data_IF_826874465828
#
_entry.id   IF_826874465828
#
_cell.length_a   1.000
_cell.length_b   1.000
_cell.length_c   1.000
_cell.angle_alpha   90.00
_cell.angle_beta   90.00
_cell.angle_gamma   90.00
#
_symmetry.space_group_name_H-M   'P 1'
#
loop_
_entity.id
_entity.type
_entity.pdbx_description
1 polymer ?
#
# COMPACT_ATOMS: atom_id res chain seq x y z
N UNK A 1 -21.69 84.09 -29.91
CA UNK A 1 -21.78 84.51 -29.17
C UNK A 1 -22.91 83.64 -28.55
N UNK A 2 -22.48 83.14 -27.06
CA UNK A 2 -22.88 82.16 -25.89
C UNK A 2 -23.66 81.40 -26.31
N UNK A 3 -23.38 80.10 -25.56
CA UNK A 3 -23.66 78.60 -25.11
C UNK A 3 -24.85 79.11 -24.29
N UNK A 4 -26.19 78.65 -24.61
CA UNK A 4 -26.75 78.72 -22.71
C UNK A 4 -27.34 77.02 -22.72
N UNK A 5 -26.75 76.86 -21.58
CA UNK A 5 -26.81 75.41 -20.83
C UNK A 5 -28.61 75.34 -19.70
N UNK A 6 -29.19 75.08 -20.54
CA UNK A 6 -30.41 74.55 -19.91
C UNK A 6 -30.41 73.27 -19.17
N UNK A 7 -29.95 73.46 -17.62
CA UNK A 7 -30.43 72.55 -16.70
C UNK A 7 -32.23 72.32 -16.48
N UNK A 8 -32.33 70.83 -16.51
CA UNK A 8 -33.30 70.37 -16.44
C UNK A 8 -33.52 70.02 -15.08
N UNK A 9 -34.34 70.59 -14.08
CA UNK A 9 -34.59 69.54 -13.23
C UNK A 9 -36.27 69.26 -13.07
N UNK A 10 -36.54 68.06 -13.24
CA UNK A 10 -38.04 67.23 -13.16
C UNK A 10 -38.51 67.09 -11.63
N UNK A 11 -39.43 67.77 -11.67
CA UNK A 11 -40.09 67.99 -9.73
C UNK A 11 -41.04 67.09 -9.86
N UNK A 12 -41.33 65.82 -9.87
CA UNK A 12 -42.50 64.95 -9.67
C UNK A 12 -41.41 63.45 -9.77
N UNK A 13 -41.01 62.75 -8.45
CA UNK A 13 -40.38 61.70 -8.03
C UNK A 13 -41.05 60.70 -7.67
N UNK A 14 -42.50 60.70 -7.72
CA UNK A 14 -43.47 59.30 -6.77
C UNK A 14 -43.61 58.22 -7.38
N UNK A 15 -43.48 58.81 -8.76
CA UNK A 15 -43.28 57.13 -9.58
C UNK A 15 -41.98 56.62 -10.11
N UNK A 16 -41.14 57.49 -9.74
CA UNK A 16 -39.68 57.13 -10.09
C UNK A 16 -39.17 56.04 -8.76
N UNK A 17 -39.39 56.89 -7.76
CA UNK A 17 -38.91 56.03 -6.27
C UNK A 17 -39.98 54.63 -6.19
N UNK A 18 -40.95 54.19 -6.61
CA UNK A 18 -41.69 53.25 -7.01
C UNK A 18 -41.11 52.35 -7.88
N UNK A 19 -40.49 52.86 -9.29
CA UNK A 19 -39.51 51.83 -9.88
C UNK A 19 -38.44 51.52 -9.81
N UNK A 20 -37.87 52.15 -8.98
CA UNK A 20 -36.27 52.11 -8.39
C UNK A 20 -36.41 51.00 -7.10
N UNK A 21 -37.60 51.61 -6.20
CA UNK A 21 -37.85 50.28 -5.04
C UNK A 21 -38.46 49.01 -5.84
N UNK A 22 -39.21 48.69 -7.03
CA UNK A 22 -39.24 47.39 -7.06
C UNK A 22 -38.49 47.30 -8.07
N UNK A 23 -37.37 47.38 -8.65
CA UNK A 23 -36.43 47.03 -9.93
C UNK A 23 -35.72 46.80 -8.63
N UNK A 24 -34.87 47.29 -7.23
CA UNK A 24 -34.00 46.80 -6.40
C UNK A 24 -34.57 45.74 -5.64
N UNK A 25 -36.27 45.65 -5.08
CA UNK A 25 -37.21 44.31 -4.33
C UNK A 25 -36.70 43.46 -5.81
N UNK A 26 -36.29 43.54 -6.80
CA UNK A 26 -36.33 42.14 -7.95
C UNK A 26 -35.35 41.81 -8.13
N UNK A 27 -33.90 42.59 -7.45
CA UNK A 27 -32.72 42.13 -7.25
C UNK A 27 -32.46 41.42 -6.57
N UNK A 28 -32.94 42.05 -5.14
CA UNK A 28 -32.82 41.02 -4.03
C UNK A 28 -33.47 39.80 -4.04
N UNK A 29 -34.68 39.66 -4.33
CA UNK A 29 -35.38 38.30 -4.47
C UNK A 29 -34.54 37.33 -5.86
N UNK A 30 -34.23 38.33 -6.51
CA UNK A 30 -33.27 36.62 -7.43
C UNK A 30 -32.10 36.26 -6.95
N UNK A 31 -30.93 37.51 -6.55
CA UNK A 31 -29.90 36.96 -5.46
C UNK A 31 -30.53 36.64 -3.93
N UNK A 32 -31.63 36.29 -3.11
CA UNK A 32 -31.90 35.68 -2.01
C UNK A 32 -32.34 34.27 -2.51
N UNK A 33 -32.97 34.33 -3.93
CA UNK A 33 -33.60 32.70 -4.70
C UNK A 33 -32.09 32.26 -5.19
N UNK A 34 -30.84 32.64 -5.87
CA UNK A 34 -29.65 31.96 -6.06
C UNK A 34 -28.89 31.31 -4.31
N UNK A 35 -29.02 32.61 -3.80
CA UNK A 35 -28.02 32.02 -2.54
C UNK A 35 -28.99 31.13 -1.85
N UNK A 36 -30.49 30.82 -1.93
CA UNK A 36 -31.14 29.57 -1.18
C UNK A 36 -30.69 28.47 -2.33
N UNK A 37 -30.50 28.73 -3.29
CA UNK A 37 -30.49 27.10 -4.00
C UNK A 37 -29.07 27.07 -3.65
N UNK A 38 -27.92 27.66 -3.73
CA UNK A 38 -26.71 27.49 -3.68
C UNK A 38 -26.24 26.85 -2.61
N UNK A 39 -27.33 27.35 -1.26
CA UNK A 39 -26.98 26.62 0.03
C UNK A 39 -27.39 25.40 0.21
N UNK A 40 -28.44 25.50 -0.19
CA UNK A 40 -28.94 24.04 -0.23
C UNK A 40 -28.22 22.70 -1.14
N UNK A 41 -27.97 23.13 -2.49
CA UNK A 41 -26.89 22.51 -2.83
C UNK A 41 -25.68 21.78 -1.95
N UNK A 42 -25.18 22.94 -1.68
CA UNK A 42 -23.72 22.49 -1.30
C UNK A 42 -23.73 21.99 0.17
N UNK A 43 -25.51 22.15 0.92
CA UNK A 43 -25.67 21.31 2.19
C UNK A 43 -25.93 19.74 1.86
N UNK A 44 -26.70 19.62 1.12
CA UNK A 44 -27.11 18.28 0.25
C UNK A 44 -25.83 17.39 -0.23
N UNK A 45 -24.89 18.40 -0.98
CA UNK A 45 -23.96 17.34 -1.70
C UNK A 45 -22.60 17.23 -0.43
N UNK A 46 -22.41 17.89 0.64
CA UNK A 46 -21.88 17.51 1.95
C UNK A 46 -22.16 16.43 2.68
N UNK A 47 -23.94 16.59 2.95
CA UNK A 47 -24.13 15.30 3.88
C UNK A 47 -24.25 14.09 2.92
N UNK A 48 -24.85 14.18 2.17
CA UNK A 48 -24.52 13.19 1.01
C UNK A 48 -23.54 12.56 1.04
N UNK A 49 -22.41 13.34 0.71
CA UNK A 49 -20.84 13.10 0.82
C UNK A 49 -20.14 12.24 1.96
N UNK A 50 -20.43 12.78 3.11
CA UNK A 50 -20.20 12.26 4.39
C UNK A 50 -20.63 10.96 4.54
N UNK A 51 -22.26 10.79 4.38
CA UNK A 51 -23.13 9.49 4.30
C UNK A 51 -22.10 8.48 3.36
N UNK A 52 -22.10 8.95 2.14
CA UNK A 52 -21.56 8.02 1.11
C UNK A 52 -19.96 7.39 1.32
N UNK A 53 -19.23 8.10 1.99
CA UNK A 53 -17.97 7.57 2.34
C UNK A 53 -17.98 6.67 3.60
N UNK A 54 -18.82 7.34 4.79
CA UNK A 54 -18.93 6.37 5.70
C UNK A 54 -19.52 4.84 4.77
N UNK A 55 -20.45 4.55 4.35
CA UNK A 55 -20.76 3.43 3.42
C UNK A 55 -19.52 3.01 2.63
N UNK A 56 -19.51 3.62 1.77
CA UNK A 56 -18.10 3.00 1.29
C UNK A 56 -16.71 2.84 2.17
N UNK A 57 -16.62 2.89 3.23
CA UNK A 57 -16.02 2.75 4.06
C UNK A 57 -16.13 1.72 4.82
N UNK A 58 -17.61 1.47 5.55
CA UNK A 58 -18.02 -0.18 5.80
C UNK A 58 -17.88 -1.58 4.52
N UNK A 59 -18.21 -0.85 3.55
CA UNK A 59 -18.20 -2.14 2.18
C UNK A 59 -16.66 -2.62 2.46
N UNK A 60 -15.69 -1.42 2.08
CA UNK A 60 -14.34 -1.83 2.17
C UNK A 60 -13.68 -2.45 3.35
N UNK A 61 -14.33 -2.49 4.33
CA UNK A 61 -14.45 -2.74 5.80
C UNK A 61 -14.83 -4.39 5.47
N UNK A 62 -15.77 -4.38 4.80
CA UNK A 62 -16.64 -5.53 4.91
C UNK A 62 -16.31 -6.39 4.40
N UNK A 63 -15.36 -6.51 2.77
CA UNK A 63 -14.64 -7.07 1.94
C UNK A 63 -12.94 -7.53 2.42
N UNK A 64 -12.12 -6.48 3.51
CA UNK A 64 -11.17 -7.10 4.25
C UNK A 64 -11.44 -7.95 4.92
N UNK A 65 -12.79 -8.29 5.89
CA UNK A 65 -13.16 -9.29 6.38
C UNK A 65 -13.31 -10.23 5.62
N UNK A 66 -14.34 -10.67 5.46
CA UNK A 66 -14.38 -11.71 4.35
C UNK A 66 -13.39 -12.09 4.24
N UNK A 67 -12.61 -11.29 3.24
CA UNK A 67 -10.84 -12.24 2.62
C UNK A 67 -10.17 -12.41 3.61
N UNK A 68 -10.52 -12.18 5.22
CA UNK A 68 -9.74 -12.34 5.99
C UNK A 68 -9.91 -13.76 6.47
N UNK A 69 -11.55 -13.83 6.47
CA UNK A 69 -12.45 -15.39 7.09
C UNK A 69 -11.67 -16.35 5.66
N UNK A 70 -11.38 -15.92 4.51
CA UNK A 70 -11.35 -16.93 3.39
C UNK A 70 -9.74 -17.17 3.31
N UNK A 71 -8.41 -16.52 3.83
CA UNK A 71 -7.40 -16.51 3.89
C UNK A 71 -7.32 -17.23 5.09
N UNK A 72 -7.84 -17.53 5.60
CA UNK A 72 -8.02 -18.26 7.60
C UNK A 72 -7.60 -19.53 6.85
N UNK A 73 -9.61 -19.57 6.78
CA UNK A 73 -9.94 -21.12 5.99
C UNK A 73 -8.64 -21.86 5.14
N UNK A 74 -8.27 -21.03 3.97
CA UNK A 74 -7.57 -21.89 3.43
C UNK A 74 -6.39 -22.85 3.63
N UNK A 75 -5.82 -22.08 5.13
CA UNK A 75 -4.65 -22.77 5.48
C UNK A 75 -5.27 -23.93 6.67
N UNK A 76 -6.01 -24.30 6.58
CA UNK A 76 -6.37 -25.76 7.03
C UNK A 76 -6.48 -26.84 5.53
N UNK A 77 -6.29 -26.29 4.59
CA UNK A 77 -5.59 -27.33 3.67
C UNK A 77 -4.29 -27.63 3.49
N UNK A 78 -3.71 -28.65 3.05
CA UNK A 78 -2.70 -28.99 2.83
C UNK A 78 -1.59 -28.09 1.98
N UNK A 79 -0.33 -27.79 2.75
CA UNK A 79 0.50 -26.86 2.16
C UNK A 79 1.45 -27.40 0.74
N UNK A 80 0.63 -28.65 0.37
CA UNK A 80 1.03 -29.47 -0.62
C UNK A 80 0.39 -28.50 -1.76
N UNK A 81 -0.33 -27.68 -1.77
CA UNK A 81 -1.32 -26.93 -2.54
C UNK A 81 -0.84 -25.26 -3.00
N UNK A 82 -0.30 -24.87 -2.23
CA UNK A 82 0.28 -23.50 -1.99
C UNK A 82 0.49 -22.72 -3.41
N UNK A 83 0.54 -23.52 -4.75
CA UNK A 83 0.45 -22.50 -5.69
C UNK A 83 -1.04 -22.27 -6.26
N UNK A 84 -1.55 -23.21 -6.18
CA UNK A 84 -3.19 -23.33 -6.56
C UNK A 84 -4.02 -22.20 -5.05
N UNK A 85 -3.46 -22.83 -4.25
CA UNK A 85 -3.47 -21.99 -3.22
C UNK A 85 -3.49 -20.63 -3.35
N UNK A 86 -3.34 -20.01 -4.05
CA UNK A 86 -2.98 -18.31 -4.59
C UNK A 86 -4.01 -18.17 -5.19
N UNK A 87 -4.26 -19.06 -6.13
CA UNK A 87 -5.29 -18.60 -7.45
C UNK A 87 -6.44 -18.96 -6.47
N UNK A 88 -6.98 -20.22 -5.87
CA UNK A 88 -8.10 -20.42 -5.54
C UNK A 88 -8.53 -18.95 -5.04
N UNK A 89 -7.37 -18.45 -4.01
CA UNK A 89 -7.98 -17.26 -3.47
C UNK A 89 -8.85 -16.32 -3.91
N UNK A 90 -8.63 -16.09 -5.36
CA UNK A 90 -8.75 -15.17 -6.14
C UNK A 90 -10.20 -15.21 -6.39
N UNK A 91 -10.39 -16.61 -6.92
CA UNK A 91 -11.15 -17.05 -7.95
C UNK A 91 -12.90 -16.86 -6.43
N UNK A 92 -12.53 -17.56 -5.87
CA UNK A 92 -13.11 -17.45 -4.32
C UNK A 92 -13.32 -16.37 -3.67
N UNK A 93 -12.80 -15.73 -3.50
CA UNK A 93 -13.28 -13.94 -3.61
C UNK A 93 -14.54 -13.43 -4.02
N UNK A 94 -14.02 -13.43 -5.75
CA UNK A 94 -14.88 -12.87 -6.50
C UNK A 94 -16.20 -13.61 -6.32
N UNK A 95 -16.37 -15.19 -6.23
CA UNK A 95 -17.57 -15.88 -6.17
C UNK A 95 -18.27 -15.11 -4.82
N UNK A 96 -17.26 -15.09 -3.97
CA UNK A 96 -17.86 -14.95 -2.26
C UNK A 96 -18.67 -13.30 -2.56
N UNK A 97 -17.69 -12.24 -3.22
CA UNK A 97 -18.52 -10.67 -3.67
C UNK A 97 -19.67 -11.03 -4.20
N UNK A 98 -19.72 -12.05 -5.32
CA UNK A 98 -20.63 -12.00 -6.28
C UNK A 98 -22.18 -12.29 -4.89
N UNK A 99 -22.17 -13.21 -4.85
CA UNK A 99 -22.92 -13.91 -3.30
C UNK A 99 -23.59 -13.28 -2.44
N UNK A 100 -22.79 -12.25 -2.15
CA UNK A 100 -23.15 -11.02 -1.37
C UNK A 100 -23.18 -9.47 -1.83
N UNK A 101 -24.32 -9.32 -3.01
CA UNK A 101 -23.78 -8.28 -3.53
C UNK A 101 -24.82 -6.85 -2.56
N UNK A 102 -23.76 -6.00 -2.89
CA UNK A 102 -24.18 -4.80 -2.27
C UNK A 102 -25.77 -3.82 -2.64
N UNK A 103 -26.29 -3.49 -2.00
CA UNK A 103 -27.62 -2.66 -2.64
C UNK A 103 -27.02 -1.48 -3.44
N UNK A 104 -25.83 -0.59 -3.12
CA UNK A 104 -26.07 0.63 -4.04
C UNK A 104 -24.52 -0.08 -3.99
N UNK A 105 -23.66 0.69 -5.50
CA UNK A 105 -22.08 0.91 -5.20
C UNK A 105 -21.77 -0.83 -5.42
N UNK A 106 -20.45 -0.83 -5.89
CA UNK A 106 -19.61 -2.11 -6.28
C UNK A 106 -18.52 -1.94 -5.27
N UNK A 107 -17.63 -3.34 -4.86
CA UNK A 107 -16.54 -3.53 -4.10
C UNK A 107 -15.97 -4.57 -5.04
N UNK A 108 -14.63 -4.06 -5.19
CA UNK A 108 -13.49 -4.76 -5.64
C UNK A 108 -12.53 -4.97 -4.67
N UNK A 109 -11.91 -6.71 -4.52
CA UNK A 109 -10.77 -6.53 -4.26
C UNK A 109 -9.59 -7.57 -4.56
N UNK A 110 -8.57 -6.57 -4.42
CA UNK A 110 -7.10 -7.73 -5.12
C UNK A 110 -6.58 -8.12 -3.26
N UNK A 111 -5.83 -8.95 -3.73
CA UNK A 111 -5.22 -9.41 -2.41
C UNK A 111 -3.48 -9.95 -3.30
N UNK A 112 -2.56 -9.60 -2.50
CA UNK A 112 -1.00 -9.31 -2.70
C UNK A 112 -0.50 -10.17 -2.16
N UNK A 113 0.59 -11.47 -2.19
CA UNK A 113 1.24 -12.09 -1.22
C UNK A 113 2.92 -10.97 -0.87
N UNK A 114 2.98 -10.43 0.43
CA UNK A 114 4.10 -9.56 0.81
C UNK A 114 5.11 -10.37 0.85
N UNK A 115 5.31 -11.74 1.03
CA UNK A 115 6.85 -12.50 1.00
C UNK A 115 6.76 -12.51 -0.56
N UNK A 116 6.17 -12.37 -1.84
CA UNK A 116 6.60 -12.53 -2.96
C UNK A 116 7.19 -11.51 -3.22
N UNK A 117 7.81 -10.41 -2.28
CA UNK A 117 8.36 -8.99 -2.24
C UNK A 117 9.69 -9.02 -1.59
N UNK A 118 10.49 -8.42 -2.26
CA UNK A 118 11.96 -8.23 -1.21
C UNK A 118 11.86 -7.24 -0.22
N UNK A 119 12.12 -8.24 1.30
CA UNK A 119 11.68 -7.76 2.46
C UNK A 119 13.01 -7.01 2.86
N UNK A 120 12.73 -5.67 3.08
CA UNK A 120 13.95 -4.55 3.35
C UNK A 120 14.77 -4.78 4.71
N UNK A 121 13.68 -5.22 5.93
CA UNK A 121 13.93 -5.35 7.30
C UNK A 121 14.65 -6.77 7.69
N UNK A 122 14.59 -7.53 6.06
CA UNK A 122 15.45 -8.77 6.14
C UNK A 122 17.55 -8.46 6.01
N UNK A 123 17.52 -7.42 5.47
CA UNK A 123 19.13 -6.91 5.29
C UNK A 123 20.05 -7.53 6.33
N UNK A 124 19.30 -7.07 7.71
CA UNK A 124 19.76 -7.25 8.70
C UNK A 124 19.58 -8.21 10.14
N UNK A 125 20.19 -9.20 10.39
CA UNK A 125 19.07 -9.95 11.04
C UNK A 125 20.66 -10.48 12.26
N UNK A 126 20.14 -10.30 13.44
CA UNK A 126 20.87 -10.69 14.57
C UNK A 126 22.14 -10.09 14.73
N UNK A 127 22.46 -8.94 14.89
CA UNK A 127 23.28 -7.92 14.67
C UNK A 127 24.38 -7.86 13.60
N UNK A 128 23.93 -8.82 12.43
CA UNK A 128 25.41 -9.25 11.41
C UNK A 128 23.93 -8.86 9.84
N UNK A 129 24.52 -7.91 8.80
CA UNK A 129 23.91 -8.05 7.23
C UNK A 129 24.27 -9.58 7.21
N UNK A 130 23.12 -9.51 6.34
CA UNK A 130 22.58 -10.96 5.17
C UNK A 130 22.95 -10.66 3.94
N UNK A 131 23.83 -11.18 3.55
CA UNK A 131 24.73 -10.93 1.97
C UNK A 131 23.82 -11.59 1.36
N UNK A 132 23.33 -12.97 1.05
CA UNK A 132 21.94 -12.99 -0.04
C UNK A 132 21.29 -12.05 -0.08
N UNK A 133 20.31 -11.21 0.92
CA UNK A 133 19.24 -10.59 0.75
C UNK A 133 19.89 -9.48 0.33
N UNK A 134 21.00 -9.03 0.80
CA UNK A 134 21.95 -7.55 0.06
C UNK A 134 22.35 -8.21 -1.37
N UNK A 135 22.73 -9.08 -1.85
CA UNK A 135 22.68 -9.74 -3.11
C UNK A 135 21.37 -9.62 -3.93
N UNK A 136 20.06 -9.91 -3.43
CA UNK A 136 19.09 -9.85 -3.91
C UNK A 136 18.44 -8.62 -4.41
N UNK A 137 18.45 -7.62 -3.49
CA UNK A 137 18.24 -6.38 -3.49
C UNK A 137 19.36 -5.35 -4.82
N UNK A 138 20.94 -5.83 -4.80
CA UNK A 138 21.38 -5.36 -5.31
C UNK A 138 20.64 -5.48 -6.91
N UNK A 139 20.76 -6.98 -6.76
CA UNK A 139 20.24 -7.08 -8.13
C UNK A 139 19.01 -6.71 -8.73
N UNK A 140 18.46 -6.32 -8.05
CA UNK A 140 17.16 -6.10 -8.11
C UNK A 140 17.05 -4.34 -8.71
N UNK A 141 18.10 -3.55 -7.80
CA UNK A 141 18.15 -2.27 -8.30
C UNK A 141 19.18 -2.29 -9.08
N UNK A 142 19.96 -2.97 -9.98
CA UNK A 142 20.96 -2.32 -10.99
C UNK A 142 20.75 -2.22 -12.05
N UNK A 143 19.77 -3.01 -12.75
CA UNK A 143 19.19 -2.81 -13.81
C UNK A 143 18.11 -1.50 -14.20
N UNK A 144 17.34 -1.04 -13.03
CA UNK A 144 17.19 0.42 -13.01
C UNK A 144 17.85 1.84 -12.45
N UNK A 145 19.04 1.39 -11.92
CA UNK A 145 19.91 2.75 -12.00
C UNK A 145 20.61 2.60 -12.94
N UNK A 146 21.13 1.53 -13.77
CA UNK A 146 22.04 1.44 -15.03
C UNK A 146 21.06 2.53 -16.32
N UNK A 147 19.72 2.13 -16.04
CA UNK A 147 19.64 2.66 -17.10
C UNK A 147 19.23 4.57 -17.27
N UNK A 148 19.47 4.90 -15.87
CA UNK A 148 19.84 6.41 -15.93
C UNK A 148 21.17 6.89 -15.69
N UNK A 149 21.55 6.73 -17.07
CA UNK A 149 22.90 7.79 -16.66
C UNK A 149 23.55 8.90 -16.39
N UNK A 150 22.30 9.50 -15.20
CA UNK A 150 22.69 10.89 -15.09
C UNK A 150 22.86 10.38 -13.80
N UNK A 151 22.28 9.72 -12.68
CA UNK A 151 22.57 9.71 -11.06
C UNK A 151 24.25 8.53 -11.32
N UNK A 152 25.24 9.31 -10.02
CA UNK A 152 26.31 8.85 -9.80
C UNK A 152 26.23 8.22 -8.46
N UNK A 153 25.10 7.79 -8.68
CA UNK A 153 24.69 6.64 -7.11
C UNK A 153 25.09 5.66 -7.04
N UNK A 154 25.84 5.61 -6.36
CA UNK A 154 26.85 4.11 -6.18
C UNK A 154 25.59 3.03 -5.48
N UNK A 155 24.71 2.78 -6.44
CA UNK A 155 23.72 1.32 -5.49
C UNK A 155 24.24 0.92 -4.12
N UNK A 156 25.72 0.32 -3.68
CA UNK A 156 26.41 0.49 -2.80
C UNK A 156 26.18 1.36 -1.75
N UNK A 157 26.33 2.23 -1.75
CA UNK A 157 26.31 3.32 -0.86
C UNK A 157 24.52 3.64 -0.22
N UNK A 158 23.74 3.05 -1.02
CA UNK A 158 21.98 3.02 -0.74
C UNK A 158 22.16 2.09 0.23
N UNK A 159 22.44 0.71 -0.02
CA UNK A 159 22.39 -0.71 0.37
C UNK A 159 22.97 -0.17 2.29
N UNK A 160 24.60 0.59 2.10
CA UNK A 160 25.32 0.43 2.72
C UNK A 160 24.31 1.17 4.33
N UNK A 161 23.89 2.71 3.64
CA UNK A 161 22.74 3.55 4.46
C UNK A 161 21.25 2.68 4.99
N UNK A 162 21.12 2.13 4.26
CA UNK A 162 20.03 1.41 4.67
C UNK A 162 20.17 0.43 5.76
N UNK A 163 21.17 -0.28 5.42
CA UNK A 163 22.16 -1.29 6.70
C UNK A 163 22.26 -0.14 8.16
N UNK A 164 22.92 0.50 7.59
CA UNK A 164 23.14 1.27 8.81
C UNK A 164 22.07 2.13 9.53
N UNK A 165 20.45 2.10 8.90
CA UNK A 165 19.51 2.39 9.41
C UNK A 165 18.58 1.71 9.97
N UNK A 166 19.31 -0.10 9.90
CA UNK A 166 18.58 -1.18 10.48
C UNK A 166 19.58 -1.57 11.64
N UNK A 167 20.93 -1.21 11.35
CA UNK A 167 21.46 -1.85 12.75
C UNK A 167 21.41 -0.67 14.16
N UNK A 168 20.13 -0.99 15.38
CA UNK A 168 20.61 -0.13 16.37
C UNK A 168 21.69 0.04 17.46
N UNK A 169 22.96 -1.21 17.06
CA UNK A 169 24.23 -1.01 17.66
C UNK A 169 25.08 -0.34 17.18
N UNK A 170 25.02 0.52 16.10
CA UNK A 170 25.86 1.10 15.43
C UNK A 170 26.08 2.90 15.25
N UNK A 171 26.54 2.85 16.50
CA UNK A 171 26.64 4.34 17.55
C UNK A 171 27.91 5.15 15.99
N UNK A 172 28.04 4.80 15.15
CA UNK A 172 28.24 5.80 14.24
C UNK A 172 27.45 6.78 13.47
N UNK A 173 27.38 7.92 14.54
CA UNK A 173 26.62 8.95 14.62
C UNK A 173 27.70 9.84 13.81
N UNK A 174 27.90 9.95 12.95
CA UNK A 174 28.45 10.65 11.88
C UNK A 174 29.63 11.41 12.70
N UNK A 175 30.72 11.64 12.71
CA UNK A 175 32.14 12.47 12.98
C UNK A 175 31.58 13.08 11.57
N UNK A 176 31.00 14.48 11.66
CA UNK A 176 30.38 15.00 10.44
C UNK A 176 28.80 15.52 10.14
N UNK A 177 28.65 16.06 11.26
CA UNK A 177 27.21 17.03 11.34
C UNK A 177 26.07 16.54 10.53
N UNK A 178 25.32 15.81 11.36
CA UNK A 178 23.85 16.30 10.88
C UNK A 178 22.93 15.82 12.66
N UNK A 179 22.43 16.47 13.02
CA UNK A 179 20.98 16.37 14.25
C UNK A 179 20.07 15.72 14.27
N UNK A 180 20.13 15.38 12.89
CA UNK A 180 18.94 14.23 12.55
C UNK A 180 19.17 12.58 12.97
N UNK A 181 17.93 12.89 14.50
CA UNK A 181 17.90 11.72 14.78
C UNK A 181 17.17 11.06 14.17
N UNK A 182 17.47 10.15 13.27
CA UNK A 182 17.04 8.99 12.37
C UNK A 182 16.52 7.69 13.31
N UNK A 183 15.60 7.76 13.66
CA UNK A 183 15.14 6.31 14.12
C UNK A 183 15.99 5.16 13.46
N UNK A 184 16.39 4.52 14.76
CA UNK A 184 17.35 3.08 14.28
C UNK A 184 16.63 1.90 14.77
N UNK A 185 16.52 0.82 13.36
CA UNK A 185 15.75 -0.39 13.68
C UNK A 185 14.52 -0.34 12.37
N UNK A 186 14.63 -1.58 12.79
CA UNK A 186 13.34 -1.83 11.18
C UNK A 186 11.99 -0.60 10.77
N UNK A 187 12.16 -0.47 8.98
CA UNK A 187 11.22 -0.08 8.67
C UNK A 187 9.62 -0.09 8.88
N UNK A 188 9.07 1.32 9.35
CA UNK A 188 7.67 0.78 9.88
C UNK A 188 7.01 0.89 8.18
N UNK A 189 7.28 1.73 7.28
CA UNK A 189 6.69 2.44 6.51
C UNK A 189 7.97 2.53 5.28
N UNK A 190 7.35 2.62 4.07
CA UNK A 190 8.27 2.35 2.59
C UNK A 190 8.83 3.88 2.62
N UNK A 191 8.11 4.83 3.05
CA UNK A 191 8.16 6.62 3.04
C UNK A 191 9.30 6.57 3.69
N UNK A 192 9.82 5.96 4.86
CA UNK A 192 11.22 6.18 5.52
C UNK A 192 12.54 6.04 5.00
N UNK A 193 11.93 5.59 3.58
CA UNK A 193 13.72 5.57 3.16
C UNK A 193 14.01 6.87 2.03
N UNK A 194 12.79 7.93 2.30
CA UNK A 194 13.43 9.24 1.88
C UNK A 194 14.13 10.30 3.18
N UNK A 195 13.99 9.66 4.22
CA UNK A 195 15.03 9.89 5.33
C UNK A 195 16.45 9.19 5.36
N UNK A 196 16.58 8.23 4.37
CA UNK A 196 18.47 7.96 4.28
C UNK A 196 18.81 8.55 3.38
N UNK A 197 19.77 9.20 4.01
CA UNK A 197 21.01 10.19 3.03
C UNK A 197 21.16 9.72 2.09
N UNK A 198 21.18 10.17 0.51
CA UNK A 198 21.47 9.50 -0.42
C UNK A 198 20.45 8.63 -1.44
N UNK A 199 18.94 8.92 -0.30
CA UNK A 199 17.95 8.06 -1.44
C UNK A 199 17.04 9.60 -1.38
N UNK A 200 17.72 9.83 -2.60
CA UNK A 200 16.67 11.77 -2.81
C UNK A 200 15.45 11.59 -3.38
N UNK A 201 14.64 12.05 -3.74
CA UNK A 201 13.41 12.21 -4.02
C UNK A 201 13.53 11.63 -6.10
N UNK A 202 14.57 12.64 -6.62
CA UNK A 202 14.90 11.99 -7.70
C UNK A 202 15.19 10.57 -8.01
N UNK A 203 16.02 9.91 -7.28
CA UNK A 203 16.56 8.32 -7.38
C UNK A 203 14.88 7.68 -7.07
N UNK A 204 14.15 7.90 -6.03
CA UNK A 204 12.42 7.54 -6.18
C UNK A 204 11.86 7.22 -7.41
N UNK A 205 11.80 8.47 -8.36
CA UNK A 205 11.49 8.51 -9.69
C UNK A 205 11.76 7.61 -10.37
N UNK A 206 13.16 7.82 -9.74
CA UNK A 206 14.01 7.01 -11.19
C UNK A 206 13.73 5.48 -11.36
N UNK A 207 13.58 5.23 -9.71
CA UNK A 207 12.95 3.41 -9.27
C UNK A 207 11.41 3.19 -9.53
N UNK A 208 10.90 4.63 -10.66
CA UNK A 208 9.55 3.99 -10.55
C UNK A 208 8.23 5.08 -9.75
N UNK A 209 9.06 5.77 -8.78
CA UNK A 209 8.01 6.06 -7.39
C UNK A 209 7.70 5.10 -6.20
N UNK A 210 6.84 5.13 -5.23
CA UNK A 210 6.60 4.18 -4.02
C UNK A 210 5.40 3.84 -4.84
N UNK A 211 4.91 3.77 -5.45
CA UNK A 211 3.95 3.22 -5.91
C UNK A 211 4.75 1.72 -6.76
N UNK A 212 5.54 2.22 -7.40
CA UNK A 212 6.32 0.89 -8.12
C UNK A 212 6.87 -0.17 -7.34
N UNK A 213 8.30 0.80 -5.94
CA UNK A 213 8.86 0.41 -5.30
C UNK A 213 7.81 -0.42 -4.68
N UNK A 214 6.53 -0.35 -3.59
CA UNK A 214 5.70 -1.11 -3.15
C UNK A 214 5.06 -1.93 -3.71
N UNK A 215 5.43 -2.46 -5.20
CA UNK A 215 5.14 -3.78 -5.91
C UNK A 215 5.56 -4.94 -5.45
N UNK A 216 7.19 -4.31 -5.22
CA UNK A 216 8.63 -5.40 -5.24
C UNK A 216 9.17 -5.34 -4.40
N UNK A 217 8.94 -4.29 -2.91
CA UNK A 217 9.65 -4.25 -2.10
C UNK A 217 8.33 -4.06 -0.81
N UNK A 218 8.54 -4.52 0.69
CA UNK A 218 7.99 -4.74 1.44
C UNK A 218 8.57 -4.27 2.69
N UNK A 219 8.21 -3.39 3.95
CA UNK A 219 8.96 -3.45 5.46
C UNK A 219 8.50 -4.81 5.97
N UNK A 220 7.30 -5.42 5.66
CA UNK A 220 6.81 -6.72 6.40
C UNK A 220 7.02 -8.39 6.03
N UNK A 221 6.67 -9.04 6.71
CA UNK A 221 7.32 -10.41 6.64
C UNK A 221 8.10 -10.93 8.22
N UNK A 222 7.86 -10.07 9.04
CA UNK A 222 8.65 -10.01 10.36
C UNK A 222 7.33 -10.74 10.99
N UNK A 223 8.36 -11.55 11.84
CA UNK A 223 7.55 -13.08 13.21
C UNK A 223 7.98 -12.37 14.30
N UNK A 224 7.07 -12.35 15.25
CA UNK A 224 7.79 -12.05 16.72
C UNK A 224 7.58 -13.74 16.90
N UNK A 225 8.90 -13.94 18.16
CA UNK A 225 9.10 -15.48 18.43
C UNK A 225 8.03 -15.29 19.43
N UNK A 226 7.39 -16.56 19.49
CA UNK A 226 6.14 -16.96 20.13
C UNK A 226 6.45 -17.63 21.16
N UNK A 227 6.97 -16.26 22.40
CA UNK A 227 6.94 -17.00 23.75
C UNK A 227 6.03 -16.13 24.79
N UNK A 228 4.95 -16.24 25.35
CA UNK A 228 3.95 -16.00 26.21
C UNK A 228 4.68 -16.88 27.60
N UNK A 229 5.59 -16.57 28.11
CA UNK A 229 5.70 -16.78 28.99
C UNK A 229 6.16 -15.30 29.87
N UNK A 230 5.15 -14.62 30.25
CA UNK A 230 4.88 -13.49 31.42
C UNK A 230 5.15 -12.19 30.75
N UNK A 231 4.33 -11.18 31.41
CA UNK A 231 4.70 -9.82 30.95
C UNK A 231 6.11 -9.52 31.44
N UNK A 232 7.18 -8.74 30.72
CA UNK A 232 8.35 -8.34 31.15
C UNK A 232 7.77 -7.12 31.99
N UNK A 233 7.50 -7.10 33.66
CA UNK A 233 7.98 -6.70 34.49
C UNK A 233 9.53 -6.15 34.26
N UNK A 234 9.58 -4.74 33.86
CA UNK A 234 11.16 -4.37 33.89
C UNK A 234 11.10 -3.73 32.51
N UNK A 235 11.59 -2.26 32.09
CA UNK A 235 11.98 -1.60 31.05
C UNK A 235 12.93 -2.39 30.61
N UNK A 236 12.72 -2.32 29.06
CA UNK A 236 13.65 -3.01 28.42
C UNK A 236 13.56 -4.28 27.76
N UNK A 237 13.00 -4.84 27.13
CA UNK A 237 13.50 -5.91 25.54
C UNK A 237 11.84 -6.26 24.78
N UNK A 238 12.07 -4.96 23.84
CA UNK A 238 11.68 -5.32 22.82
C UNK A 238 11.17 -6.42 21.97
N UNK A 239 11.16 -7.25 21.76
CA UNK A 239 10.19 -8.71 20.97
C UNK A 239 11.05 -8.21 20.12
N UNK A 240 12.13 -9.02 19.64
CA UNK A 240 12.44 -8.98 18.14
C UNK A 240 11.88 -9.38 17.38
N UNK A 241 11.25 -8.79 16.41
CA UNK A 241 10.60 -9.07 15.54
C UNK A 241 11.56 -10.02 14.30
N UNK A 242 11.59 -11.07 14.31
CA UNK A 242 12.49 -11.63 13.12
C UNK A 242 11.87 -11.70 11.70
N UNK A 243 13.12 -11.29 10.69
CA UNK A 243 12.75 -11.51 9.26
C UNK A 243 13.12 -12.25 8.63
N UNK A 244 13.33 -12.97 7.76
CA UNK A 244 13.17 -14.68 7.10
C UNK A 244 14.28 -13.99 5.84
N UNK A 245 13.49 -12.71 5.30
CA UNK A 245 14.07 -12.65 3.87
C UNK A 245 13.46 -13.37 2.58
N UNK A 246 13.07 -14.48 3.26
CA UNK A 246 12.43 -15.45 2.23
C UNK A 246 11.49 -15.38 1.53
N UNK A 247 11.38 -15.40 0.03
CA UNK A 247 10.52 -14.88 -1.34
C UNK A 247 9.87 -15.98 -1.35
N UNK A 248 8.70 -15.88 -1.46
CA UNK A 248 7.71 -16.95 -1.98
C UNK A 248 7.45 -17.14 -3.18
N UNK A 249 8.10 -18.21 -3.61
CA UNK A 249 8.34 -18.17 -5.44
C UNK A 249 7.57 -18.25 -6.02
N UNK A 250 5.92 -19.02 -5.28
CA UNK A 250 4.81 -19.13 -6.41
C UNK A 250 3.96 -17.92 -7.03
N UNK A 251 4.29 -16.58 -6.17
CA UNK A 251 3.79 -15.72 -6.26
C UNK A 251 4.70 -14.37 -6.36
N UNK A 252 5.91 -14.64 -6.60
CA UNK A 252 7.20 -13.50 -7.08
C UNK A 252 6.97 -13.03 -8.32
N UNK A 253 6.87 -12.12 -8.77
CA UNK A 253 6.79 -11.08 -9.76
C UNK A 253 8.02 -11.31 -10.63
N UNK A 254 8.06 -11.26 -11.66
CA UNK A 254 9.14 -11.23 -13.06
C UNK A 254 10.16 -10.13 -12.45
N UNK A 255 10.23 -9.16 -12.08
CA UNK A 255 11.45 -8.71 -11.40
C UNK A 255 11.94 -8.72 -10.36
N UNK A 256 11.49 -9.50 -9.62
CA UNK A 256 11.73 -10.57 -8.07
C UNK A 256 12.55 -11.40 -8.69
N UNK A 257 11.67 -12.36 -9.46
CA UNK A 257 12.42 -13.67 -9.92
C UNK A 257 13.61 -13.31 -10.76
N UNK A 258 13.74 -12.36 -11.34
CA UNK A 258 14.52 -11.63 -12.45
C UNK A 258 16.11 -11.42 -11.40
N UNK A 259 15.12 -11.05 -10.35
CA UNK A 259 16.92 -10.62 -9.23
C UNK A 259 17.28 -12.10 -8.18
N UNK A 260 16.52 -13.26 -8.08
CA UNK A 260 16.98 -14.28 -7.52
C UNK A 260 17.52 -15.20 -8.73
N UNK A 261 17.69 -15.05 -9.92
CA UNK A 261 18.51 -15.90 -10.61
C UNK A 261 19.16 -15.20 -11.57
N UNK A 262 19.03 -14.13 -11.86
CA UNK A 262 20.21 -13.18 -12.42
C UNK A 262 20.27 -12.58 -13.86
N UNK A 263 19.25 -13.96 -14.22
CA UNK A 263 19.25 -13.81 -16.16
C UNK A 263 17.65 -14.16 -15.88
N UNK A 264 17.15 -12.67 -16.69
CA UNK A 264 15.86 -12.55 -17.44
C UNK A 264 15.28 -13.85 -18.12
N UNK A 265 15.88 -14.61 -18.86
CA UNK A 265 15.48 -15.68 -19.62
C UNK A 265 14.82 -16.91 -18.60
N UNK A 266 15.75 -16.82 -17.78
CA UNK A 266 15.52 -17.81 -16.61
C UNK A 266 14.27 -18.07 -15.99
N UNK A 267 14.58 -16.11 -15.80
CA UNK A 267 12.81 -16.06 -14.96
C UNK A 267 11.85 -15.61 -15.64
N UNK A 268 12.13 -15.95 -16.51
CA UNK A 268 10.43 -15.48 -17.68
C UNK A 268 10.18 -17.15 -17.91
N UNK A 269 10.88 -17.77 -17.90
CA UNK A 269 10.73 -19.60 -18.13
C UNK A 269 10.06 -19.98 -16.47
N UNK A 270 10.82 -19.92 -15.14
CA UNK A 270 9.83 -19.45 -14.20
C UNK A 270 8.20 -19.49 -14.24
N UNK A 271 8.78 -18.10 -14.89
CA UNK A 271 6.75 -17.60 -14.35
C UNK A 271 6.14 -18.48 -15.86
N UNK A 272 6.34 -18.09 -16.59
CA UNK A 272 5.74 -18.93 -17.50
C UNK A 272 4.92 -20.33 -17.00
N UNK A 273 6.31 -21.39 -16.57
CA UNK A 273 6.20 -22.89 -16.29
C UNK A 273 4.93 -22.67 -14.65
N UNK A 274 5.00 -21.30 -14.05
CA UNK A 274 3.68 -21.59 -13.03
C UNK A 274 3.03 -21.29 -13.60
N UNK A 275 2.44 -20.44 -14.43
CA UNK A 275 1.13 -20.40 -15.26
C UNK A 275 0.79 -21.53 -16.34
N UNK A 276 1.36 -22.00 -16.52
CA UNK A 276 0.80 -23.72 -17.15
C UNK A 276 0.59 -24.47 -15.57
N UNK A 277 1.24 -24.79 -14.83
CA UNK A 277 0.77 -25.65 -13.42
C UNK A 277 -0.21 -24.73 -13.25
N UNK A 278 -0.96 -23.80 -13.10
CA UNK A 278 -2.46 -23.58 -12.99
C UNK A 278 -3.83 -24.35 -13.57
N UNK A 279 -3.45 -24.82 -14.72
CA UNK A 279 -4.40 -25.74 -15.37
C UNK A 279 -4.05 -26.43 -15.58
N UNK A 280 -2.92 -27.62 -14.57
CA UNK A 280 -2.15 -28.78 -14.64
C UNK A 280 -2.61 -29.18 -13.12
N UNK A 281 -2.39 -30.44 -12.88
CA UNK A 281 -2.16 -30.94 -11.08
C UNK A 281 -0.23 -30.05 -10.86
N UNK A 282 -0.68 -29.74 -9.72
CA UNK A 282 0.21 -29.51 -8.92
C UNK A 282 2.04 -30.35 -8.85
N UNK A 283 2.86 -29.84 -9.12
CA UNK A 283 3.88 -30.44 -9.13
C UNK A 283 4.87 -30.24 -7.56
N UNK A 284 4.64 -31.06 -6.79
CA UNK A 284 5.88 -30.59 -5.47
C UNK A 284 7.61 -30.22 -5.79
N UNK A 285 7.62 -29.61 -4.96
CA UNK A 285 9.22 -28.79 -5.46
C UNK A 285 9.43 -28.87 -6.94
N UNK A 286 8.86 -28.18 -7.61
CA UNK A 286 8.95 -27.62 -8.94
C UNK A 286 10.16 -26.78 -9.39
N UNK A 287 10.30 -25.96 -8.31
CA UNK A 287 11.27 -25.25 -8.35
C UNK A 287 12.95 -25.30 -8.61
N UNK A 288 12.91 -26.97 -7.70
CA UNK A 288 14.19 -27.28 -8.01
C UNK A 288 15.24 -27.77 -9.28
N UNK A 289 14.26 -27.73 -10.60
CA UNK A 289 14.96 -27.38 -11.91
C UNK A 289 15.38 -26.02 -12.07
N UNK A 290 15.01 -25.10 -11.38
CA UNK A 290 15.75 -24.53 -11.72
C UNK A 290 16.72 -23.48 -10.74
N UNK A 291 18.17 -22.95 -11.29
CA UNK A 291 19.07 -22.37 -10.33
C UNK A 291 18.62 -21.33 -9.60
N UNK A 292 17.39 -21.63 -8.23
CA UNK A 292 17.23 -20.53 -7.14
C UNK A 292 18.12 -20.96 -6.15
N UNK A 293 18.59 -20.04 -5.42
CA UNK A 293 19.30 -20.12 -4.06
C UNK A 293 17.89 -20.51 -3.12
N UNK A 294 18.17 -21.48 -2.48
CA UNK A 294 17.04 -22.25 -1.82
C UNK A 294 17.05 -21.49 -0.25
N UNK A 295 18.24 -20.95 0.14
CA UNK A 295 18.58 -19.80 1.76
C UNK A 295 17.49 -18.59 1.28
N UNK A 296 17.24 -18.00 0.19
CA UNK A 296 16.21 -16.92 -0.07
C UNK A 296 14.93 -17.36 -0.39
N UNK A 297 14.25 -18.18 -0.60
CA UNK A 297 13.14 -18.58 -1.14
C UNK A 297 12.40 -19.83 0.11
N UNK A 298 10.90 -19.35 -0.22
CA UNK A 298 9.88 -20.11 -0.12
C UNK A 298 8.61 -20.63 -0.53
N UNK A 299 8.15 -21.85 -0.82
CA UNK A 299 6.39 -21.53 -0.84
C UNK A 299 5.30 -21.44 -0.63
N UNK A 300 5.67 -20.87 0.78
CA UNK A 300 4.48 -20.84 2.12
C UNK A 300 4.27 -18.82 2.18
N UNK A 301 3.37 -18.62 2.21
CA UNK A 301 3.34 -17.07 3.09
C UNK A 301 2.28 -17.19 3.46
N UNK A 302 2.38 -16.17 5.00
CA UNK A 302 1.64 -15.73 5.73
C UNK A 302 1.17 -14.26 5.86
N UNK A 303 1.78 -13.53 4.95
CA UNK A 303 1.80 -11.93 5.37
C UNK A 303 0.90 -11.56 3.53
N UNK A 304 -0.13 -11.13 3.93
CA UNK A 304 -1.21 -10.71 2.12
C UNK A 304 -1.34 -8.83 2.63
N UNK A 305 -1.52 -8.44 1.87
CA UNK A 305 -2.16 -7.18 1.92
C UNK A 305 -3.35 -7.13 0.77
N UNK A 306 -4.89 -7.00 1.83
CA UNK A 306 -5.76 -6.92 0.60
C UNK A 306 -6.37 -5.25 0.51
N UNK A 307 -6.35 -5.20 -0.52
CA UNK A 307 -6.63 -3.85 -1.42
C UNK A 307 -8.32 -3.29 -1.73
N UNK A 308 -8.99 -3.22 -1.31
CA UNK A 308 -10.61 -2.87 -1.05
C UNK A 308 -11.03 -1.77 -1.73
N UNK A 309 -11.38 -1.69 -2.98
CA UNK A 309 -11.95 -0.28 -3.63
C UNK A 309 -13.60 -0.48 -3.83
N UNK A 310 -13.77 0.19 -2.95
CA UNK A 310 -15.78 0.51 -3.07
C UNK A 310 -15.96 1.70 -4.10
N UNK A 311 -16.92 1.69 -4.53
CA UNK A 311 -17.21 2.57 -5.28
C UNK A 311 -18.87 2.64 -5.69
N UNK A 312 -19.60 4.59 -5.35
CA UNK A 312 -21.13 4.75 -4.97
C UNK A 312 -20.69 5.87 -5.23
N UNK A 313 -22.01 6.50 -6.39
CA UNK A 313 -22.73 7.79 -6.94
C UNK A 313 -21.11 8.74 -7.09
N UNK A 314 -20.35 8.01 -8.04
CA UNK A 314 -18.62 8.66 -8.53
C UNK A 314 -17.93 8.97 -7.46
N UNK A 315 -18.49 8.64 -6.35
CA UNK A 315 -17.04 8.49 -4.79
C UNK A 315 -16.54 7.28 -4.98
N UNK A 316 -15.05 7.37 -4.69
CA UNK A 316 -14.74 6.35 -4.63
C UNK A 316 -13.64 6.04 -3.41
N UNK A 317 -13.46 4.87 -2.41
CA UNK A 317 -13.07 4.93 -1.33
C UNK A 317 -11.85 3.68 -1.28
N UNK A 318 -11.00 3.79 -2.01
CA UNK A 318 -9.86 2.53 -1.02
C UNK A 318 -9.23 2.43 0.10
N UNK A 319 -9.18 1.13 0.62
CA UNK A 319 -8.94 0.35 1.55
C UNK A 319 -7.87 -0.44 1.46
N UNK A 320 -6.95 -0.27 2.35
CA UNK A 320 -5.54 -1.41 2.06
C UNK A 320 -5.83 -1.66 3.28
N UNK A 321 -5.39 -3.19 3.63
CA UNK A 321 -5.39 -3.94 5.30
C UNK A 321 -3.71 -4.80 4.73
N UNK A 322 -2.74 -4.54 5.87
CA UNK A 322 -1.94 -5.62 5.72
C UNK A 322 -2.40 -6.39 6.62
N UNK A 323 -2.28 -7.99 6.43
CA UNK A 323 -2.67 -8.66 7.41
C UNK A 323 -1.32 -10.29 7.74
N UNK A 324 -1.57 -10.67 9.03
CA UNK A 324 -0.48 -11.60 9.12
C UNK A 324 -1.50 -12.60 9.48
N UNK A 325 -1.40 -14.11 8.95
CA UNK A 325 -1.90 -15.18 8.74
C UNK A 325 -1.39 -16.31 10.07
N UNK A 326 -2.15 -15.44 11.46
CA UNK A 326 -1.02 -16.52 12.49
C UNK A 326 -2.33 -17.65 13.00
N UNK A 327 -1.75 -19.10 13.49
CA UNK A 327 -2.36 -20.09 14.40
C UNK A 327 -2.64 -19.67 15.89
N UNK A 328 -4.02 -19.88 16.50
CA UNK A 328 -3.88 -19.75 18.10
C UNK A 328 -3.47 -21.20 18.64
N UNK A 329 -2.44 -20.78 18.95
CA UNK A 329 -1.67 -22.16 20.00
C UNK A 329 -2.47 -23.22 20.60
N UNK A 330 -3.87 -22.81 21.06
CA UNK A 330 -4.52 -23.33 22.02
C UNK A 330 -5.89 -23.84 21.60
N UNK A 331 -6.03 -23.34 20.25
CA UNK A 331 -7.16 -24.05 19.35
C UNK A 331 -6.76 -24.77 18.36
N UNK A 332 -5.51 -24.56 17.79
CA UNK A 332 -5.31 -24.71 16.25
C UNK A 332 -6.01 -23.95 15.12
N UNK A 333 -6.64 -23.19 15.43
CA UNK A 333 -7.55 -22.25 14.97
C UNK A 333 -6.55 -21.68 13.93
N UNK A 334 -6.60 -20.85 12.38
CA UNK A 334 -5.60 -20.11 11.81
C UNK A 334 -6.96 -18.63 12.36
N UNK A 335 -5.82 -17.30 11.97
CA UNK A 335 -7.09 -16.27 11.99
C UNK A 335 -6.07 -14.85 11.20
N UNK A 336 -6.48 -14.19 11.12
CA UNK A 336 -5.46 -13.08 10.28
C UNK A 336 -5.83 -11.77 11.35
N UNK A 337 -4.16 -11.02 11.77
CA UNK A 337 -4.09 -10.37 12.47
C UNK A 337 -3.76 -9.18 11.46
N UNK A 338 -4.61 -8.02 11.76
CA UNK A 338 -4.46 -6.57 10.81
C UNK A 338 -3.01 -6.03 11.66
N UNK A 339 -1.83 -5.83 10.69
CA UNK A 339 -0.84 -5.29 10.96
C UNK A 339 -0.57 -3.57 10.73
N UNK A 340 -1.68 -3.34 9.73
CA UNK A 340 -1.39 -2.28 8.89
C UNK A 340 -2.72 -1.83 8.39
N UNK A 341 -3.49 -0.18 8.54
CA UNK A 341 -4.54 -0.04 7.81
C UNK A 341 -4.94 1.18 7.38
N UNK A 342 -4.86 1.47 6.06
CA UNK A 342 -5.05 3.01 5.66
C UNK A 342 -6.03 2.76 4.56
N UNK A 343 -6.45 4.21 4.73
CA UNK A 343 -7.70 4.49 3.88
C UNK A 343 -7.64 5.85 2.82
N UNK A 344 -7.41 5.71 1.65
CA UNK A 344 -7.41 6.75 0.64
C UNK A 344 -8.51 6.80 -0.39
#
# INVERSE_FOLDING_TARGET
>A
MKIMRFFITPKNNRGIALLITLSVMTIIIAFALELSQSVRATLISVASGHRDRMTLSYMAAGGIQVTMGLLSKNKELDAVHAIQEDFMISDAITDAMESIPFENGKLSIQVIDEKAKIQINALFKDGKEVGDQINLLHNFLLPRIEKDKKNSIEISSVIERIIERLDPSDDRVSLGQSKDKTAKGPFIDLGELTQIKGVTPELIKTLGGFEELSKNITVYGGTSPTGSGSAPTGDSKKKNVIYDGKININTAELPILTALVGDPKVAQDIYKFREEMKDDQYVPDWYRQFPLNQNVITNISDFFRIEATATMNDVRLKATAVVHREQNKKTGKWTCKILSWQTS
#
